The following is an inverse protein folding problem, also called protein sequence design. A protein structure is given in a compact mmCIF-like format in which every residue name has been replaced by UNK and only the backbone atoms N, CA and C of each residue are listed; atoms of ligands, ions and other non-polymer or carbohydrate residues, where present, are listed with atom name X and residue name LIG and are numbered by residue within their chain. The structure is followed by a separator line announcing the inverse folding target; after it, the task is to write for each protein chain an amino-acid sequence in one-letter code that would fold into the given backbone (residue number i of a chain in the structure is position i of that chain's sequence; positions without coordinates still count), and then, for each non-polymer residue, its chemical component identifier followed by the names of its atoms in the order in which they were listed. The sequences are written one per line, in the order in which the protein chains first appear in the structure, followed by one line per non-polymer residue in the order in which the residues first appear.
data_IF_579768823407
#
_entry.id   IF_579768823407
#
_cell.length_a   1.000
_cell.length_b   1.000
_cell.length_c   1.000
_cell.angle_alpha   90.00
_cell.angle_beta   90.00
_cell.angle_gamma   90.00
#
_symmetry.space_group_name_H-M   'P 1'
#
loop_
_entity.id
_entity.type
_entity.pdbx_description
1 polymer ?
#
# COMPACT_ATOMS: atom_id res chain seq x y z
N UNK A 1 -10.33 -24.69 23.79
CA UNK A 1 -10.39 -24.98 22.56
C UNK A 1 -10.20 -23.66 21.90
N UNK A 2 -8.16 -23.48 22.17
CA UNK A 2 -8.32 -21.72 21.58
C UNK A 2 -8.10 -22.28 19.97
N UNK A 3 -9.04 -21.26 19.49
CA UNK A 3 -8.90 -21.30 17.89
C UNK A 3 -7.59 -20.07 18.22
N UNK A 4 -6.34 -21.17 17.09
CA UNK A 4 -5.57 -20.14 16.52
C UNK A 4 -5.64 -18.75 15.33
N UNK A 5 -5.89 -17.91 15.43
CA UNK A 5 -6.06 -16.48 14.93
C UNK A 5 -4.95 -16.80 14.07
N UNK A 6 -5.02 -17.07 12.74
CA UNK A 6 -3.96 -16.85 11.56
C UNK A 6 -4.31 -15.41 11.30
N UNK A 7 -3.14 -14.45 11.77
CA UNK A 7 -2.86 -13.46 11.59
C UNK A 7 -2.38 -13.13 10.40
N UNK A 8 -2.93 -13.21 9.09
CA UNK A 8 -2.55 -12.86 7.21
C UNK A 8 -2.05 -12.06 7.12
N UNK A 9 -0.89 -11.31 7.64
CA UNK A 9 -0.05 -10.53 7.47
C UNK A 9 0.50 -10.55 5.61
N UNK A 10 0.47 -9.70 4.92
CA UNK A 10 0.69 -9.41 3.80
C UNK A 10 0.29 -10.87 2.83
N UNK A 11 -1.05 -10.87 2.88
CA UNK A 11 -1.88 -11.78 1.83
C UNK A 11 -1.50 -12.84 1.19
N UNK A 12 -0.08 -13.33 1.81
CA UNK A 12 0.53 -14.76 2.02
C UNK A 12 -0.09 -15.65 2.81
N UNK A 13 -0.51 -16.62 2.49
CA UNK A 13 -1.03 -17.66 3.47
C UNK A 13 1.03 -18.64 3.95
N UNK A 14 1.63 -18.28 4.86
CA UNK A 14 2.68 -18.86 5.50
C UNK A 14 2.30 -19.93 5.86
N UNK A 15 2.38 -21.50 5.44
CA UNK A 15 2.92 -22.51 5.66
C UNK A 15 3.61 -22.66 6.64
N UNK A 16 3.54 -22.88 7.84
CA UNK A 16 4.75 -23.20 9.18
C UNK A 16 5.25 -24.47 8.59
N UNK A 17 6.91 -23.89 8.05
CA UNK A 17 7.79 -24.93 7.71
C UNK A 17 7.86 -25.99 9.52
N UNK A 18 7.51 -27.63 8.79
CA UNK A 18 8.03 -27.84 10.04
C UNK A 18 9.09 -27.71 10.77
N UNK A 19 9.76 -27.20 12.31
CA UNK A 19 10.60 -27.56 12.44
C UNK A 19 11.40 -25.87 12.12
N UNK A 20 10.52 -24.39 12.28
CA UNK A 20 10.51 -23.08 12.40
C UNK A 20 11.10 -22.95 13.20
N UNK A 21 12.62 -22.03 13.61
CA UNK A 21 12.53 -20.88 14.47
C UNK A 21 11.65 -19.86 15.18
N UNK A 22 12.01 -18.88 16.12
CA UNK A 22 10.87 -18.81 16.66
C UNK A 22 10.91 -17.33 15.62
N UNK A 23 9.65 -16.95 15.55
CA UNK A 23 9.80 -15.29 14.87
C UNK A 23 9.67 -14.42 15.91
N UNK A 24 10.47 -13.51 15.79
CA UNK A 24 10.77 -12.45 16.36
C UNK A 24 9.44 -11.09 15.91
N UNK A 25 9.24 -10.40 16.91
CA UNK A 25 8.30 -9.24 16.26
C UNK A 25 8.83 -8.08 16.92
N UNK A 26 9.32 -6.89 15.89
CA UNK A 26 10.00 -5.75 16.76
C UNK A 26 8.59 -4.98 16.23
N UNK A 27 8.28 -3.49 17.18
CA UNK A 27 7.41 -2.84 16.91
C UNK A 27 7.99 -1.75 16.52
N UNK A 28 8.01 -1.33 14.94
CA UNK A 28 8.62 -0.29 14.56
C UNK A 28 7.76 1.25 14.72
N UNK A 29 6.64 1.14 14.75
CA UNK A 29 5.72 2.42 14.82
C UNK A 29 4.40 1.82 15.72
N UNK A 30 3.93 2.35 16.75
CA UNK A 30 2.61 2.64 17.44
C UNK A 30 1.50 3.10 16.60
N UNK A 31 0.88 3.43 17.23
CA UNK A 31 -0.98 3.93 16.48
C UNK A 31 -0.25 5.36 16.22
N UNK A 32 0.05 6.11 17.36
CA UNK A 32 0.33 7.58 17.86
C UNK A 32 1.22 7.97 16.44
N UNK A 33 2.59 7.27 16.73
CA UNK A 33 3.51 7.26 15.62
C UNK A 33 3.08 7.03 14.51
N UNK A 34 2.29 6.47 14.06
CA UNK A 34 1.56 6.10 12.32
C UNK A 34 0.65 7.16 12.46
N UNK A 35 -0.19 7.47 13.39
CA UNK A 35 -0.97 8.62 12.76
C UNK A 35 -0.44 10.18 12.16
N UNK A 36 0.60 10.09 13.49
CA UNK A 36 1.69 11.31 13.25
C UNK A 36 2.36 10.87 11.49
N UNK A 37 2.70 9.88 10.93
CA UNK A 37 3.44 9.85 9.91
C UNK A 37 2.04 9.96 8.95
N UNK A 38 0.96 9.98 8.61
CA UNK A 38 -0.05 9.86 7.98
C UNK A 38 -0.46 11.56 7.73
N UNK A 39 -0.57 11.88 8.79
CA UNK A 39 -0.46 13.29 8.80
C UNK A 39 0.40 14.37 7.91
N UNK A 40 1.91 13.83 8.50
CA UNK A 40 2.85 14.54 7.59
C UNK A 40 2.98 13.76 5.91
N UNK A 41 2.65 12.82 5.47
CA UNK A 41 2.18 12.35 4.13
C UNK A 41 0.76 12.67 3.87
N UNK A 42 -0.01 13.58 4.19
CA UNK A 42 -1.25 14.31 3.89
C UNK A 42 -0.71 15.60 3.75
N UNK A 43 0.02 16.19 4.53
CA UNK A 43 0.51 17.55 4.47
C UNK A 43 1.59 18.19 2.65
N UNK A 44 2.19 16.93 3.14
CA UNK A 44 3.49 16.71 1.77
C UNK A 44 2.25 16.64 0.88
N UNK A 45 1.72 15.67 0.16
CA UNK A 45 0.41 15.78 -0.86
C UNK A 45 0.13 17.14 -1.09
N UNK A 46 -0.29 17.66 0.00
CA UNK A 46 -1.01 19.00 -0.23
C UNK A 46 0.12 19.74 -1.35
N UNK A 47 0.66 19.84 0.21
CA UNK A 47 2.08 21.26 -0.22
C UNK A 47 2.39 20.87 -1.84
N UNK A 48 2.62 19.51 -2.75
CA UNK A 48 3.21 19.28 -3.79
C UNK A 48 1.85 19.37 -4.80
N UNK A 49 0.60 19.37 -4.33
CA UNK A 49 -0.44 19.71 -5.34
C UNK A 49 -1.91 20.49 -4.98
N UNK A 50 -1.15 21.68 -5.62
CA UNK A 50 -1.88 22.96 -4.78
C UNK A 50 -3.08 22.86 -5.58
N UNK A 51 -3.80 21.91 -6.16
CA UNK A 51 -4.97 21.92 -7.02
C UNK A 51 -5.35 20.39 -6.23
N UNK A 52 -5.77 20.36 -4.72
CA UNK A 52 -6.70 18.92 -4.25
C UNK A 52 -7.33 18.29 -5.22
N UNK A 53 -8.35 19.30 -6.30
CA UNK A 53 -9.65 18.81 -6.68
C UNK A 53 -9.05 17.83 -7.77
N UNK A 54 -8.10 17.78 -8.43
CA UNK A 54 -7.44 17.01 -9.60
C UNK A 54 -6.30 15.79 -8.90
N UNK A 55 -6.85 15.65 -7.96
CA UNK A 55 -6.00 14.35 -7.12
C UNK A 55 -6.75 13.10 -6.84
N UNK A 56 -6.50 12.24 -7.61
CA UNK A 56 -7.36 10.96 -7.46
C UNK A 56 -6.47 10.61 -7.04
N UNK A 57 -6.61 9.47 -5.41
CA UNK A 57 -6.03 8.83 -4.57
C UNK A 57 -6.56 6.99 -5.36
N UNK A 58 -5.61 6.47 -5.38
CA UNK A 58 -5.74 5.10 -6.01
C UNK A 58 -5.21 4.13 -4.46
N UNK A 59 -5.87 3.10 -3.78
CA UNK A 59 -5.43 2.34 -3.11
C UNK A 59 -5.38 1.31 -3.58
N UNK A 60 -4.17 0.80 -3.33
CA UNK A 60 -3.63 -0.46 -3.56
C UNK A 60 -4.34 -1.63 -2.81
N UNK A 61 -4.71 -2.88 -3.31
CA UNK A 61 -5.25 -4.09 -2.41
C UNK A 61 -4.28 -4.84 -1.92
N UNK A 62 -4.59 -5.03 -0.84
CA UNK A 62 -5.78 -4.75 0.56
C UNK A 62 -5.88 -3.33 1.30
N UNK A 63 -3.83 -3.30 1.58
CA UNK A 63 -3.60 -2.30 2.86
C UNK A 63 -3.63 -1.00 2.15
N UNK A 64 -3.36 -0.80 1.40
CA UNK A 64 -3.44 0.69 0.42
C UNK A 64 -4.69 1.54 0.64
N UNK A 65 -5.87 0.66 0.41
CA UNK A 65 -7.37 0.79 0.63
C UNK A 65 -7.58 1.56 1.94
N UNK A 66 -7.19 1.14 2.54
CA UNK A 66 -7.46 2.05 4.02
C UNK A 66 -6.60 3.00 4.55
N UNK A 67 -5.62 3.12 4.14
CA UNK A 67 -4.58 4.05 3.99
C UNK A 67 -5.17 4.80 2.71
N UNK A 68 -5.58 5.31 1.41
CA UNK A 68 -5.77 5.77 0.88
C UNK A 68 -7.38 6.54 1.60
N UNK A 69 -8.11 6.34 2.32
CA UNK A 69 -9.23 6.58 2.67
C UNK A 69 -8.38 7.88 4.28
N UNK A 70 -7.55 7.28 5.12
CA UNK A 70 -7.20 7.96 5.65
C UNK A 70 -6.68 9.52 5.76
N UNK A 71 -5.89 9.18 4.05
CA UNK A 71 -5.12 10.10 3.46
C UNK A 71 -6.16 11.30 3.36
N UNK A 72 -7.06 10.54 2.42
CA UNK A 72 -8.26 11.42 1.78
C UNK A 72 -9.46 12.25 2.85
N UNK A 73 -9.29 11.93 4.15
CA UNK A 73 -9.82 12.17 5.35
C UNK A 73 -8.90 13.45 5.93
N UNK A 74 -7.76 13.25 5.99
CA UNK A 74 -6.42 14.35 6.78
C UNK A 74 -6.40 15.28 5.75
N UNK A 75 -6.45 14.87 3.78
CA UNK A 75 -6.38 15.89 3.06
C UNK A 75 -7.70 17.11 3.36
N UNK A 76 -9.12 16.50 3.50
CA UNK A 76 -9.87 17.21 3.51
C UNK A 76 -10.03 18.37 4.60
N UNK A 77 -9.53 17.47 5.94
CA UNK A 77 -9.36 18.11 7.30
C UNK A 77 -8.21 19.61 7.06
N UNK A 78 -7.58 19.57 6.32
CA UNK A 78 -6.25 20.29 6.70
C UNK A 78 -5.99 21.02 5.35
N UNK A 79 -6.79 20.47 3.73
CA UNK A 79 -7.19 21.44 2.55
C UNK A 79 -8.07 21.92 2.42
N UNK A 80 -8.90 21.25 2.97
CA UNK A 80 -10.99 21.40 2.75
C UNK A 80 -11.22 20.84 1.76
N UNK A 81 -10.84 19.89 1.19
CA UNK A 81 -11.80 19.20 -0.14
C UNK A 81 -10.76 17.73 -0.09
N UNK A 82 -12.10 16.93 -0.60
CA UNK A 82 -11.54 15.80 0.20
C UNK A 82 -11.42 15.10 -1.32
N UNK A 83 -10.56 14.78 -1.82
CA UNK A 83 -9.91 14.14 -2.79
C UNK A 83 -10.66 12.51 -2.73
N UNK A 84 -11.16 11.90 -4.51
CA UNK A 84 -11.60 10.97 -4.57
C UNK A 84 -10.74 9.71 -4.63
N UNK A 85 -11.20 8.67 -3.70
CA UNK A 85 -10.68 6.87 -3.57
C UNK A 85 -10.61 6.22 -4.35
N UNK A 86 -10.30 5.78 -4.86
CA UNK A 86 -10.46 4.40 -5.85
C UNK A 86 -9.68 2.80 -5.37
N UNK A 87 -10.31 2.04 -5.76
CA UNK A 87 -9.77 1.14 -5.08
C UNK A 87 -8.78 0.06 -6.32
N UNK A 88 -7.67 -0.22 -6.43
CA UNK A 88 -7.16 -1.01 -7.51
C UNK A 88 -6.28 -2.72 -6.90
N UNK A 89 -7.60 -3.45 -7.86
CA UNK A 89 -6.54 -4.88 -7.72
C UNK A 89 -5.80 -5.31 -8.76
N UNK A 90 -4.90 -5.56 -8.36
CA UNK A 90 -3.44 -5.72 -9.20
C UNK A 90 -3.13 -7.55 -9.02
N UNK A 91 -4.02 -8.24 -8.79
CA UNK A 91 -3.86 -9.57 -9.00
C UNK A 91 -3.78 -10.12 -10.16
N UNK A 92 -4.30 -9.44 -11.10
CA UNK A 92 -4.25 -9.68 -12.66
C UNK A 92 -2.92 -9.18 -13.27
N UNK A 93 -2.17 -8.70 -12.86
CA UNK A 93 -0.91 -7.52 -13.42
C UNK A 93 0.50 -8.42 -12.73
N UNK A 94 0.29 -9.41 -11.99
CA UNK A 94 1.47 -9.54 -11.63
C UNK A 94 2.06 -10.56 -11.70
N UNK A 95 3.93 -10.73 -12.42
CA UNK A 95 3.98 -11.84 -13.36
C UNK A 95 4.25 -13.31 -12.38
N UNK A 96 3.95 -13.15 -11.24
CA UNK A 96 3.79 -14.23 -10.37
C UNK A 96 2.83 -15.41 -10.33
N UNK A 97 1.72 -14.98 -11.32
CA UNK A 97 0.35 -15.77 -11.59
C UNK A 97 1.16 -16.79 -12.65
N UNK A 98 1.96 -16.88 -13.24
CA UNK A 98 2.40 -17.82 -14.29
C UNK A 98 2.12 -19.67 -14.32
N UNK A 99 2.38 -19.70 -12.88
CA UNK A 99 2.23 -21.02 -11.91
C UNK A 99 0.87 -21.40 -11.75
N UNK A 100 0.09 -20.65 -11.40
CA UNK A 100 -1.54 -20.89 -10.91
C UNK A 100 -2.43 -21.33 -12.38
N UNK A 101 -2.69 -22.76 -12.32
CA UNK A 101 -3.28 -23.40 -13.34
C UNK A 101 -5.03 -22.87 -12.91
N UNK A 102 -6.15 -22.67 -14.21
CA UNK A 102 -7.13 -21.72 -13.50
C UNK A 102 -7.22 -20.12 -13.02
N UNK A 103 -7.07 -19.63 -13.86
CA UNK A 103 -7.07 -17.89 -13.08
C UNK A 103 -9.18 -17.90 -13.24
N UNK A 104 -9.15 -17.43 -12.06
CA UNK A 104 -10.79 -16.53 -11.64
C UNK A 104 -11.02 -15.95 -12.86
N UNK A 105 -11.98 -15.69 -12.68
CA UNK A 105 -12.68 -14.82 -13.52
C UNK A 105 -12.62 -13.42 -13.33
N UNK A 106 -11.56 -12.79 -13.85
CA UNK A 106 -11.15 -11.68 -13.43
C UNK A 106 -11.75 -10.08 -13.81
N UNK A 107 -12.34 -9.52 -13.16
CA UNK A 107 -12.84 -8.89 -13.68
C UNK A 107 -12.40 -7.32 -13.93
N UNK A 108 -12.32 -6.76 -15.02
CA UNK A 108 -11.47 -5.71 -15.05
C UNK A 108 -11.88 -4.51 -13.76
N UNK A 109 -10.90 -3.94 -13.71
CA UNK A 109 -11.06 -2.92 -12.72
C UNK A 109 -11.61 -1.66 -13.36
N UNK A 110 -12.78 -1.08 -12.62
CA UNK A 110 -13.25 0.07 -13.33
C UNK A 110 -13.39 1.13 -12.35
N UNK A 111 -13.11 2.44 -12.48
CA UNK A 111 -13.14 3.40 -11.57
C UNK A 111 -14.37 4.54 -11.70
N UNK A 112 -14.72 4.84 -10.47
CA UNK A 112 -16.11 5.17 -10.71
C UNK A 112 -15.64 7.37 -11.25
N UNK A 113 -14.61 7.15 -10.71
CA UNK A 113 -13.81 8.62 -11.24
C UNK A 113 -12.74 8.51 -12.30
N UNK A 114 -13.05 9.33 -13.24
CA UNK A 114 -12.15 8.82 -14.37
C UNK A 114 -10.51 10.00 -14.24
N UNK A 115 -9.42 8.83 -14.15
CA UNK A 115 -8.11 8.87 -14.30
C UNK A 115 -7.95 10.14 -15.71
N UNK A 116 -8.50 10.31 -16.53
CA UNK A 116 -7.83 11.37 -17.59
C UNK A 116 -7.57 12.87 -17.41
N UNK A 117 -6.49 13.81 -16.97
CA UNK A 117 -6.10 14.86 -16.53
C UNK A 117 -6.01 15.34 -15.40
N UNK A 118 -6.20 13.80 -14.28
CA UNK A 118 -5.96 14.29 -12.69
C UNK A 118 -4.35 13.32 -12.62
N UNK A 119 -4.23 13.94 -11.41
CA UNK A 119 -2.93 13.54 -10.65
C UNK A 119 -3.29 12.52 -9.82
N UNK A 120 -2.55 11.09 -10.23
CA UNK A 120 -3.12 9.89 -9.62
C UNK A 120 -1.88 9.47 -8.41
N UNK A 121 -2.53 9.67 -7.32
CA UNK A 121 -1.33 9.19 -6.19
C UNK A 121 -2.11 7.92 -5.91
N UNK A 122 -0.99 6.43 -6.16
CA UNK A 122 -0.94 5.60 -6.03
C UNK A 122 -0.68 5.36 -4.53
N UNK A 123 -1.44 4.72 -3.77
CA UNK A 123 -0.83 4.53 -2.57
C UNK A 123 -1.08 2.68 -2.05
N UNK A 124 0.35 2.26 -1.50
CA UNK A 124 0.91 1.18 -0.91
C UNK A 124 1.02 1.04 0.74
N UNK A 125 1.10 -0.31 1.51
CA UNK A 125 1.37 -0.56 2.41
C UNK A 125 3.05 -0.39 2.53
N UNK A 126 3.96 -1.38 1.41
CA UNK A 126 5.18 -1.56 1.24
C UNK A 126 5.51 -1.37 0.29
N UNK A 127 6.54 -0.41 0.08
CA UNK A 127 6.94 -0.97 -1.47
C UNK A 127 8.84 -1.74 -0.62
N UNK A 128 8.44 -2.51 -1.96
CA UNK A 128 9.87 -3.68 -1.72
C UNK A 128 10.87 -3.44 -2.94
N UNK A 129 10.27 -4.87 -4.28
CA UNK A 129 10.95 -5.08 -5.66
C UNK A 129 10.72 -3.70 -6.87
N UNK A 130 9.35 -3.33 -6.12
CA UNK A 130 8.70 -1.83 -7.20
C UNK A 130 7.77 -3.02 -7.95
N UNK A 131 7.47 -4.29 -7.87
CA UNK A 131 6.38 -4.85 -9.06
C UNK A 131 5.28 -4.51 -8.63
N UNK A 132 4.85 -4.50 -7.52
CA UNK A 132 3.41 -3.89 -7.15
C UNK A 132 3.22 -2.61 -8.21
N UNK A 133 4.21 -1.40 -7.64
CA UNK A 133 3.78 -0.26 -8.33
C UNK A 133 3.81 -0.51 -9.57
N UNK A 134 4.52 -0.85 -10.38
CA UNK A 134 4.72 -1.54 -12.03
C UNK A 134 3.11 -1.56 -12.46
N UNK A 135 3.14 -2.93 -12.21
CA UNK A 135 1.32 -3.42 -12.29
C UNK A 135 0.35 -2.27 -11.95
N UNK A 136 0.68 -1.83 -10.77
CA UNK A 136 -0.40 -0.71 -10.55
C UNK A 136 -0.10 0.51 -11.91
N UNK A 137 0.82 0.78 -12.27
CA UNK A 137 0.80 2.42 -13.03
C UNK A 137 0.01 1.91 -14.33
N UNK A 138 0.51 0.75 -14.48
CA UNK A 138 0.02 -0.09 -16.23
C UNK A 138 -1.28 -0.64 -15.85
N UNK A 139 -2.01 -0.50 -14.82
CA UNK A 139 -3.43 -0.11 -14.45
C UNK A 139 -3.88 0.63 -14.76
N UNK A 140 -3.46 1.61 -14.07
CA UNK A 140 -3.81 3.04 -14.09
C UNK A 140 -4.16 3.71 -15.57
N UNK A 141 -3.03 3.23 -16.55
CA UNK A 141 -2.26 3.72 -17.98
C UNK A 141 -3.60 3.24 -18.89
N UNK A 142 -4.06 1.88 -18.47
CA UNK A 142 -5.28 1.29 -18.89
C UNK A 142 -6.11 1.99 -19.14
N UNK A 143 -6.77 2.69 -17.76
CA UNK A 143 -8.28 3.26 -17.59
C UNK A 143 -8.52 4.79 -18.24
N UNK A 144 -7.47 5.33 -18.99
CA UNK A 144 -6.96 6.47 -19.02
C UNK A 144 -5.77 7.27 -19.43
N UNK A 145 -5.48 8.40 -19.42
CA UNK A 145 -4.20 9.08 -19.45
C UNK A 145 -4.33 10.09 -18.43
N UNK A 146 -3.54 9.67 -17.42
CA UNK A 146 -3.36 10.75 -16.11
C UNK A 146 -2.56 11.89 -16.32
N UNK A 147 -2.87 12.89 -15.68
CA UNK A 147 -1.68 14.25 -15.93
C UNK A 147 -0.38 13.18 -15.36
N UNK A 148 -0.60 12.65 -14.00
CA UNK A 148 0.62 12.26 -13.25
C UNK A 148 -0.04 11.18 -12.41
N UNK A 149 1.37 9.94 -12.51
CA UNK A 149 1.01 9.27 -11.74
C UNK A 149 2.41 9.18 -10.64
N UNK A 150 1.90 9.28 -9.39
CA UNK A 150 2.80 9.39 -8.35
C UNK A 150 2.55 8.24 -7.14
N UNK A 151 3.30 7.96 -6.63
CA UNK A 151 3.63 6.86 -5.17
C UNK A 151 3.84 6.99 -3.99
N UNK A 152 2.97 7.04 -3.30
CA UNK A 152 2.68 6.91 -1.79
C UNK A 152 2.80 5.79 -1.03
N UNK A 153 3.88 5.31 -0.18
CA UNK A 153 3.93 4.53 0.51
C UNK A 153 4.03 4.41 2.14
N UNK A 154 4.12 3.79 2.92
CA UNK A 154 3.93 3.86 4.25
C UNK A 154 4.87 3.44 4.77
N UNK A 155 5.73 2.24 4.36
CA UNK A 155 7.18 1.51 4.40
C UNK A 155 7.88 1.47 3.25
N UNK A 156 8.78 2.24 3.32
CA UNK A 156 10.23 1.79 1.99
C UNK A 156 11.31 0.95 2.67
N UNK A 157 10.92 -0.43 2.06
CA UNK A 157 12.05 -1.65 3.34
C UNK A 157 13.59 -1.29 2.15
N UNK A 158 13.83 -1.38 1.09
CA UNK A 158 14.51 -1.35 -0.14
C UNK A 158 14.72 -2.76 -0.94
N UNK A 159 15.75 -3.06 -1.43
CA UNK A 159 15.94 -4.13 -2.19
C UNK A 159 14.74 -3.75 -3.73
N UNK A 160 14.67 -2.76 -4.06
CA UNK A 160 14.56 -2.10 -5.58
C UNK A 160 15.20 -3.23 -6.82
N UNK A 161 14.74 -4.11 -7.25
CA UNK A 161 14.59 -4.55 -8.74
C UNK A 161 14.14 -3.92 -9.73
N UNK A 162 13.36 -2.89 -10.03
CA UNK A 162 12.73 -1.93 -10.78
C UNK A 162 13.39 -0.43 -10.40
N UNK A 163 13.65 0.72 -11.30
CA UNK A 163 14.05 1.60 -10.59
C UNK A 163 12.55 2.62 -10.88
N UNK A 164 12.00 2.55 -9.60
CA UNK A 164 10.66 3.09 -9.20
C UNK A 164 10.65 3.35 -7.53
N UNK A 165 10.87 4.63 -7.59
CA UNK A 165 10.77 5.05 -6.37
C UNK A 165 9.62 6.25 -5.96
N UNK A 166 8.95 5.81 -4.79
CA UNK A 166 7.91 6.73 -4.17
C UNK A 166 7.82 8.64 -4.10
N UNK A 167 7.43 8.62 -4.29
CA UNK A 167 7.55 10.53 -3.66
C UNK A 167 7.17 10.63 -2.26
N UNK A 168 6.11 9.74 -2.23
CA UNK A 168 5.52 10.04 -0.65
C UNK A 168 6.14 9.02 0.43
N UNK A 169 7.20 9.10 0.99
CA UNK A 169 7.02 8.01 2.20
C UNK A 169 7.00 8.19 3.26
N UNK A 170 6.18 7.34 4.42
CA UNK A 170 6.08 7.32 5.80
C UNK A 170 7.38 6.79 6.16
N UNK A 171 7.89 5.94 6.31
CA UNK A 171 8.98 5.57 6.97
C UNK A 171 9.96 4.71 5.62
N UNK A 172 11.49 5.29 6.04
CA UNK A 172 12.75 4.51 5.60
C UNK A 172 13.03 3.34 6.44
N UNK A 173 12.95 1.92 6.34
CA UNK A 173 12.77 1.03 7.50
C UNK A 173 13.95 -0.25 6.57
N UNK A 174 15.17 -0.43 6.29
CA UNK A 174 16.08 -1.08 5.17
C UNK A 174 15.68 -2.26 6.12
N UNK A 175 15.89 -3.23 5.47
CA UNK A 175 15.79 -4.93 5.82
C UNK A 175 16.34 -5.85 5.69
N UNK A 176 17.07 -7.10 6.04
CA UNK A 176 17.34 -8.37 5.53
C UNK A 176 15.96 -8.47 4.43
N UNK A 177 16.50 -9.79 3.52
CA UNK A 177 15.70 -10.23 2.79
C UNK A 177 14.54 -11.10 3.40
N UNK A 178 14.90 -11.86 4.39
CA UNK A 178 14.10 -12.52 4.96
C UNK A 178 13.36 -11.81 6.18
N UNK A 179 13.40 -10.59 6.21
CA UNK A 179 12.97 -10.08 7.30
C UNK A 179 11.25 -9.61 6.83
N UNK A 180 10.22 -9.38 7.38
CA UNK A 180 8.97 -8.80 6.81
C UNK A 180 8.64 -7.68 7.62
N UNK A 181 8.52 -6.46 6.65
CA UNK A 181 7.76 -5.52 7.56
C UNK A 181 5.90 -5.92 6.82
N UNK A 182 5.12 -5.66 8.66
CA UNK A 182 3.79 -5.52 8.53
C UNK A 182 3.44 -3.97 8.81
N UNK A 183 2.68 -3.92 8.68
CA UNK A 183 1.78 -2.48 7.96
C UNK A 183 0.35 -3.05 8.49
N UNK A 184 0.09 -2.85 9.99
CA UNK A 184 -1.26 -2.98 10.45
C UNK A 184 -2.27 -1.99 10.39
N UNK A 185 -3.76 -2.56 9.94
CA UNK A 185 -4.47 -1.20 9.60
C UNK A 185 -6.15 -1.63 10.69
N UNK A 186 -6.66 -0.87 10.78
CA UNK A 186 -7.54 -1.06 12.29
C UNK A 186 -8.79 -2.15 11.37
N UNK A 187 -8.73 -2.06 10.07
CA UNK A 187 -9.68 -2.82 9.08
C UNK A 187 -9.39 -3.99 9.00
N UNK A 188 -8.44 -4.76 9.28
CA UNK A 188 -7.43 -6.06 8.98
C UNK A 188 -6.96 -6.66 10.66
N UNK A 189 -6.23 -5.65 11.09
CA UNK A 189 -5.77 -5.57 12.57
C UNK A 189 -6.32 -5.24 13.72
N UNK A 190 -7.57 -4.16 13.64
CA UNK A 190 -7.64 -4.08 14.78
C UNK A 190 -7.12 -2.62 15.48
N UNK A 191 -5.97 -2.25 15.02
CA UNK A 191 -5.25 -0.90 15.25
C UNK A 191 -4.49 -0.54 13.92
N UNK A 192 -4.20 0.68 13.76
CA UNK A 192 -2.42 0.81 12.98
C UNK A 192 -1.19 0.90 13.69
N UNK A 193 -0.24 0.27 12.74
CA UNK A 193 1.11 0.21 13.59
C UNK A 193 2.28 -0.51 12.19
N UNK A 194 3.41 -0.57 12.50
CA UNK A 194 4.04 -1.05 12.15
C UNK A 194 5.03 -2.12 12.40
N UNK A 195 5.16 -3.08 11.91
CA UNK A 195 5.99 -4.49 12.85
C UNK A 195 6.92 -5.00 11.69
N UNK A 196 8.34 -5.20 12.43
CA UNK A 196 9.37 -5.99 12.08
C UNK A 196 9.20 -7.36 12.61
N UNK A 197 8.99 -8.24 11.50
CA UNK A 197 9.02 -9.77 11.74
C UNK A 197 10.31 -10.23 11.62
N UNK A 198 11.54 -10.76 12.18
CA UNK A 198 12.67 -11.56 11.96
C UNK A 198 12.76 -12.95 12.19
N UNK A 199 13.50 -13.86 11.93
CA UNK A 199 14.38 -15.25 12.71
C UNK A 199 14.51 -14.82 13.77
N UNK A 200 14.50 -15.43 14.97
CA UNK A 200 15.29 -15.33 16.35
C UNK A 200 16.64 -16.12 16.01
#
# INVERSE_FOLDING_TARGET
GRKNALSLCCGRAFLRPAGGKAMQTVEIADAAAFERTLRRLAHQILENNPEPEQVLLVGILRRGVPLAEELAGLMERFGGVRPPVETLDITLYRDDLSELGDLPEVRPTQFSTPVAGKTVILVDDVIYTGRTARAAMEAVIRLGRPARIRLAVMVDRGHRELPIDPEYVGKNVPTAREEQICVLTPQFDGQWGIHLRKQA
#
